data_IF_326214691186
#
_entry.id   IF_326214691186
#
_cell.length_a   1.000
_cell.length_b   1.000
_cell.length_c   1.000
_cell.angle_alpha   90.00
_cell.angle_beta   90.00
_cell.angle_gamma   90.00
#
_symmetry.space_group_name_H-M   'P 1'
#
loop_
_entity.id
_entity.type
_entity.pdbx_description
1 polymer ?
#
# COMPACT_ATOMS: atom_id res chain seq x y z
N UNK A 1 -7.27 -20.13 3.34
CA UNK A 1 -6.00 -20.18 3.26
C UNK A 1 -5.73 -18.09 2.84
N UNK A 2 -4.69 -17.99 3.18
CA UNK A 2 -4.06 -16.46 2.62
C UNK A 2 -3.31 -16.94 1.00
N UNK A 3 -4.24 -16.35 0.33
CA UNK A 3 -3.44 -16.98 -1.27
C UNK A 3 -3.67 -18.56 -0.92
N UNK A 4 -2.89 -19.23 -2.17
CA UNK A 4 -2.66 -21.05 -1.89
C UNK A 4 -1.88 -21.82 -1.07
N UNK A 5 -1.59 -20.73 0.12
CA UNK A 5 -0.44 -21.13 1.37
C UNK A 5 -1.57 -22.20 2.21
N UNK A 6 -1.31 -22.87 2.30
CA UNK A 6 -2.38 -24.06 3.26
C UNK A 6 -1.86 -23.81 4.73
N UNK A 7 -0.88 -23.57 5.36
CA UNK A 7 -0.25 -23.23 6.47
C UNK A 7 -0.19 -21.64 6.86
N UNK A 8 -1.42 -21.06 6.09
CA UNK A 8 -1.57 -19.51 6.45
C UNK A 8 -3.29 -19.83 6.76
N UNK A 9 -3.88 -20.13 7.63
CA UNK A 9 -4.88 -19.97 7.62
C UNK A 9 -5.54 -18.62 8.19
N UNK A 10 -6.69 -18.27 6.85
CA UNK A 10 -7.68 -16.73 7.18
C UNK A 10 -8.53 -16.85 8.28
N UNK A 11 -8.42 -15.93 9.15
CA UNK A 11 -9.72 -15.50 10.09
C UNK A 11 -11.28 -15.33 9.02
N UNK A 12 -11.70 -16.24 9.92
CA UNK A 12 -13.88 -16.18 9.33
C UNK A 12 -13.73 -14.90 9.62
N UNK A 13 -13.57 -13.84 8.98
CA UNK A 13 -14.16 -12.33 9.08
C UNK A 13 -15.77 -12.16 9.16
N UNK A 14 -16.28 -13.44 8.57
CA UNK A 14 -17.79 -13.14 9.18
C UNK A 14 -18.32 -13.76 10.37
N UNK A 15 -17.57 -14.27 11.25
CA UNK A 15 -18.32 -14.58 12.15
C UNK A 15 -18.00 -13.17 13.36
N UNK A 16 -18.80 -13.02 14.25
CA UNK A 16 -18.82 -11.89 15.17
C UNK A 16 -18.01 -11.64 16.53
N UNK A 17 -17.09 -13.25 16.73
CA UNK A 17 -16.23 -12.63 18.03
C UNK A 17 -14.92 -12.29 17.26
N UNK A 18 -14.87 -12.75 15.41
CA UNK A 18 -13.57 -12.69 15.10
C UNK A 18 -13.20 -10.68 14.76
N UNK A 19 -14.58 -11.08 14.33
CA UNK A 19 -14.44 -9.17 13.88
C UNK A 19 -14.57 -8.38 15.39
N UNK A 20 -15.16 -8.68 16.26
CA UNK A 20 -15.20 -7.78 17.65
C UNK A 20 -13.65 -8.02 18.21
N UNK A 21 -13.45 -8.99 18.14
CA UNK A 21 -11.61 -9.22 18.77
C UNK A 21 -10.98 -8.22 18.23
N UNK A 22 -10.67 -8.08 16.56
CA UNK A 22 -10.30 -7.40 15.33
C UNK A 22 -9.84 -5.75 15.78
N UNK A 23 -11.73 -5.83 15.71
CA UNK A 23 -12.01 -4.23 16.13
C UNK A 23 -11.06 -3.65 17.43
N UNK A 24 -11.23 -4.54 18.44
CA UNK A 24 -10.74 -4.06 20.15
C UNK A 24 -9.60 -4.21 19.83
N UNK A 25 -8.53 -4.84 19.38
CA UNK A 25 -7.33 -4.49 18.51
C UNK A 25 -6.88 -3.45 18.12
N UNK A 26 -7.47 -2.88 16.85
CA UNK A 26 -7.38 -1.85 16.52
C UNK A 26 -7.60 -0.18 16.99
N UNK A 27 -8.42 -0.62 17.93
CA UNK A 27 -9.13 0.49 18.64
C UNK A 27 -7.91 0.84 20.14
N UNK A 28 -7.44 -0.40 20.18
CA UNK A 28 -7.12 -0.07 21.46
C UNK A 28 -5.32 0.59 21.50
N UNK A 29 -4.96 0.10 19.94
CA UNK A 29 -3.63 0.72 19.66
C UNK A 29 -3.78 2.20 18.92
N UNK A 30 -4.50 2.34 18.84
CA UNK A 30 -5.07 3.86 18.12
C UNK A 30 -5.21 4.89 19.75
N UNK A 31 -5.96 4.19 20.71
CA UNK A 31 -6.44 5.06 22.44
C UNK A 31 -4.96 4.80 23.49
N UNK A 32 -4.27 3.71 23.26
CA UNK A 32 -3.14 3.53 23.97
C UNK A 32 -2.30 4.26 23.73
N UNK A 33 -1.76 3.62 21.68
CA UNK A 33 -0.24 4.09 21.94
C UNK A 33 -0.33 5.41 20.88
N UNK A 34 -1.87 6.31 20.29
CA UNK A 34 -2.07 7.31 19.70
C UNK A 34 -1.29 7.34 18.61
N UNK A 35 -1.52 5.73 17.93
CA UNK A 35 -1.21 6.03 16.15
C UNK A 35 -2.12 6.35 15.71
N UNK A 36 -1.43 7.17 13.99
CA UNK A 36 -2.10 7.55 13.04
C UNK A 36 -3.32 6.32 12.24
N UNK A 37 -2.78 5.40 12.33
CA UNK A 37 -3.60 4.45 11.40
C UNK A 37 -3.15 3.36 11.25
N UNK A 38 -3.30 1.98 10.47
CA UNK A 38 -3.07 0.96 10.17
C UNK A 38 -3.08 0.38 8.88
N UNK A 39 -1.76 -0.19 8.71
CA UNK A 39 -1.42 -0.82 7.38
C UNK A 39 -2.23 -2.25 7.47
N UNK A 40 -3.30 -3.34 6.77
CA UNK A 40 -3.80 -3.99 6.42
C UNK A 40 -3.28 -4.80 5.85
N UNK A 41 -2.54 -6.12 5.79
CA UNK A 41 -1.50 -6.79 5.26
C UNK A 41 -2.91 -7.80 4.35
N UNK A 42 -2.47 -8.47 3.16
CA UNK A 42 -2.85 -8.67 2.44
C UNK A 42 -4.26 -8.27 2.19
N UNK A 43 -4.76 -6.98 1.72
CA UNK A 43 -6.17 -6.38 2.11
C UNK A 43 -7.20 -6.53 1.31
N UNK A 44 -6.53 -7.03 -0.15
CA UNK A 44 -7.20 -7.60 -1.08
C UNK A 44 -8.00 -9.23 -0.58
N UNK A 45 -7.99 -9.98 0.36
CA UNK A 45 -8.08 -11.28 0.47
C UNK A 45 -8.91 -11.08 2.02
N UNK A 46 -9.15 -9.88 2.53
CA UNK A 46 -10.05 -9.55 3.98
C UNK A 46 -11.81 -9.72 3.41
N UNK A 47 -12.12 -10.34 4.37
CA UNK A 47 -13.98 -10.56 4.21
C UNK A 47 -13.90 -8.48 4.09
N UNK A 48 -14.49 -7.91 3.04
CA UNK A 48 -15.31 -7.01 2.92
C UNK A 48 -16.10 -6.46 3.77
N UNK A 49 -17.08 -7.60 4.53
CA UNK A 49 -17.74 -6.95 5.51
C UNK A 49 -17.16 -6.32 6.73
N UNK A 50 -16.12 -7.31 6.83
CA UNK A 50 -15.60 -6.77 7.81
C UNK A 50 -14.64 -5.72 8.28
N UNK A 51 -13.83 -5.49 6.97
CA UNK A 51 -13.19 -4.17 6.86
C UNK A 51 -14.34 -2.84 6.56
N UNK A 52 -15.41 -3.39 6.08
CA UNK A 52 -16.29 -2.02 6.36
C UNK A 52 -16.75 -1.77 7.34
N UNK A 53 -17.01 -2.85 8.19
CA UNK A 53 -17.36 -2.28 9.61
C UNK A 53 -16.55 -2.18 10.92
N UNK A 54 -14.98 -2.70 10.50
CA UNK A 54 -13.74 -2.52 11.11
C UNK A 54 -13.39 -0.77 10.35
N UNK A 55 -13.79 -0.25 9.78
CA UNK A 55 -13.90 1.53 9.41
C UNK A 55 -14.52 2.34 9.97
N UNK A 56 -16.26 1.50 9.75
CA UNK A 56 -17.21 2.48 10.40
C UNK A 56 -16.75 2.26 11.75
N UNK A 57 -16.26 1.33 12.46
CA UNK A 57 -16.32 1.17 14.28
C UNK A 57 -14.68 2.23 14.49
N UNK A 58 -13.49 2.49 13.87
CA UNK A 58 -12.78 3.27 13.64
C UNK A 58 -12.60 4.61 13.36
N UNK A 59 -13.76 5.01 12.72
CA UNK A 59 -13.77 6.43 11.65
C UNK A 59 -14.67 7.24 12.62
N UNK A 60 -15.40 6.46 13.84
CA UNK A 60 -16.67 6.88 14.76
C UNK A 60 -15.47 7.37 15.56
N UNK A 61 -14.56 7.19 16.25
CA UNK A 61 -13.94 7.48 17.62
C UNK A 61 -12.91 8.48 17.03
N UNK A 62 -11.95 7.57 15.87
CA UNK A 62 -10.90 8.67 14.94
C UNK A 62 -11.45 8.67 13.99
N UNK A 63 -11.81 10.05 13.75
CA UNK A 63 -12.05 10.16 11.73
C UNK A 63 -10.71 10.40 11.12
N UNK A 64 -9.81 10.82 11.88
CA UNK A 64 -8.46 11.16 11.21
C UNK A 64 -7.57 10.07 11.39
N UNK A 65 -7.61 9.13 11.80
CA UNK A 65 -7.12 7.71 11.21
C UNK A 65 -7.06 7.06 9.73
N UNK A 66 -5.76 6.62 9.56
CA UNK A 66 -5.39 6.56 8.26
C UNK A 66 -5.56 4.89 8.04
N UNK A 67 -6.85 4.20 6.62
CA UNK A 67 -6.59 2.70 7.24
C UNK A 67 -5.57 2.57 5.33
N UNK A 68 -4.54 1.85 5.24
CA UNK A 68 -3.80 1.64 4.51
C UNK A 68 -3.96 0.43 4.08
N UNK A 69 -4.47 -0.11 2.77
CA UNK A 69 -3.98 -2.10 2.44
C UNK A 69 -3.38 -1.77 1.60
N UNK A 70 -2.82 -3.09 1.96
CA UNK A 70 -1.67 -3.80 1.14
C UNK A 70 -2.47 -4.93 0.08
N UNK A 71 -1.99 -4.30 -1.32
CA UNK A 71 -1.92 -5.39 -2.37
C UNK A 71 -0.74 -5.38 -3.35
N UNK A 72 -1.00 -5.52 -3.85
CA UNK A 72 0.39 -6.17 -4.75
C UNK A 72 -0.37 -5.88 -6.22
N UNK A 73 -1.67 -5.21 -6.83
CA UNK A 73 -2.58 -5.15 -8.22
C UNK A 73 -3.15 -3.86 -7.70
N UNK A 74 -4.39 -3.95 -8.63
CA UNK A 74 -5.10 -2.51 -8.97
C UNK A 74 -5.83 -2.59 -7.47
N UNK A 75 -5.51 -1.44 -6.76
CA UNK A 75 -6.10 -1.24 -5.88
C UNK A 75 -7.93 -0.69 -6.04
N UNK A 76 -7.94 -0.13 -7.10
CA UNK A 76 -9.37 0.42 -7.12
C UNK A 76 -10.90 -0.05 -6.17
N UNK A 77 -10.45 -1.47 -6.17
CA UNK A 77 -11.58 -2.07 -5.58
C UNK A 77 -11.58 -1.97 -3.45
N UNK A 78 -10.42 -1.51 -3.52
CA UNK A 78 -9.94 -1.27 -2.05
C UNK A 78 -10.54 -0.15 -1.70
N UNK A 79 -10.48 0.72 -2.25
CA UNK A 79 -10.51 2.12 -1.56
C UNK A 79 -12.21 2.71 -2.31
N UNK A 80 -12.26 3.51 -1.04
CA UNK A 80 -13.59 4.46 -1.31
C UNK A 80 -13.82 4.61 0.16
N UNK A 81 -14.79 5.25 -0.07
CA UNK A 81 -16.05 5.52 1.57
C UNK A 81 -16.00 4.64 2.52
N UNK A 82 -16.36 3.58 2.09
CA UNK A 82 -16.34 2.17 2.72
C UNK A 82 -15.56 1.34 2.74
N UNK A 83 -14.19 1.58 2.23
CA UNK A 83 -13.00 0.82 2.22
C UNK A 83 -12.09 1.55 2.75
N UNK A 84 -10.47 1.39 2.15
CA UNK A 84 -9.23 1.81 2.79
C UNK A 84 -9.25 2.88 2.49
N UNK A 85 -8.30 4.15 3.09
CA UNK A 85 -8.26 5.79 2.48
C UNK A 85 -7.38 5.09 1.45
N UNK A 86 -6.35 4.66 1.40
CA UNK A 86 -5.04 4.68 0.52
C UNK A 86 -4.69 2.85 0.05
N UNK A 87 -3.41 2.86 -0.63
CA UNK A 87 -3.33 1.26 -0.41
C UNK A 87 -1.77 1.19 -1.04
N UNK A 88 -1.34 0.91 -0.53
CA UNK A 88 0.35 0.27 -1.43
C UNK A 88 0.32 0.85 -2.94
N UNK A 89 0.69 1.26 -3.29
CA UNK A 89 1.22 1.40 -4.58
C UNK A 89 2.19 0.27 -5.68
N UNK A 90 2.50 -0.31 -5.22
CA UNK A 90 3.20 -1.46 -6.34
C UNK A 90 2.88 -1.40 -7.76
N UNK A 91 1.97 -0.51 -8.50
CA UNK A 91 2.08 -0.79 -9.95
C UNK A 91 2.95 0.53 -10.05
N UNK A 92 3.07 1.74 -9.11
CA UNK A 92 4.09 2.83 -9.36
C UNK A 92 5.27 2.02 -9.51
N UNK A 93 5.52 1.66 -8.39
CA UNK A 93 6.69 0.98 -7.65
C UNK A 93 7.43 -0.48 -9.27
N UNK A 94 6.35 -1.26 -9.74
CA UNK A 94 6.47 -2.02 -10.52
C UNK A 94 7.28 -1.37 -12.26
N UNK A 95 6.30 -0.08 -12.33
CA UNK A 95 6.57 0.38 -13.75
C UNK A 95 7.94 1.05 -13.63
N UNK A 96 8.59 1.80 -12.20
CA UNK A 96 9.29 2.90 -12.17
C UNK A 96 10.65 1.80 -11.90
N UNK A 97 10.97 0.72 -11.05
CA UNK A 97 11.39 -0.34 -11.15
C UNK A 97 11.72 -1.25 -12.03
N UNK A 98 11.07 -1.40 -13.43
CA UNK A 98 11.32 -2.13 -14.66
C UNK A 98 12.11 -1.03 -15.43
N UNK A 99 11.67 0.32 -15.22
CA UNK A 99 12.13 1.28 -16.43
C UNK A 99 13.66 1.77 -15.71
N UNK A 100 13.75 2.38 -14.91
CA UNK A 100 14.73 2.66 -13.97
C UNK A 100 15.59 1.79 -13.45
N UNK A 101 15.46 0.48 -12.91
CA UNK A 101 16.64 -0.41 -12.34
C UNK A 101 16.86 -1.23 -13.26
N UNK A 102 15.43 -1.84 -14.05
CA UNK A 102 15.91 -3.57 -14.80
C UNK A 102 16.40 -3.08 -15.84
N UNK A 103 15.65 -1.64 -16.71
CA UNK A 103 15.94 -1.50 -18.04
C UNK A 103 14.72 -2.23 -19.17
N UNK A 104 13.74 -2.67 -18.56
CA UNK A 104 12.80 -3.80 -18.75
C UNK A 104 11.92 -2.70 -20.10
N UNK A 105 11.56 -2.01 -19.84
CA UNK A 105 10.56 -0.86 -20.66
C UNK A 105 11.14 0.61 -20.74
N UNK A 106 11.10 1.24 -21.82
CA UNK A 106 11.15 2.36 -22.14
C UNK A 106 10.32 3.49 -21.49
N UNK A 107 11.04 5.02 -21.84
CA UNK A 107 10.10 6.01 -20.84
C UNK A 107 8.54 6.07 -21.30
N UNK A 108 8.19 5.36 -22.74
CA UNK A 108 6.75 6.06 -23.27
C UNK A 108 6.03 5.03 -22.47
N UNK A 109 6.61 3.53 -22.46
CA UNK A 109 5.81 2.57 -21.58
C UNK A 109 5.81 2.84 -19.65
N UNK A 110 6.64 3.36 -19.37
CA UNK A 110 6.59 4.09 -18.19
C UNK A 110 5.86 4.85 -17.95
N UNK A 111 5.76 5.96 -18.27
CA UNK A 111 4.48 7.24 -18.99
C UNK A 111 3.03 6.62 -19.46
N UNK A 112 2.72 5.57 -19.90
CA UNK A 112 1.51 4.40 -19.99
C UNK A 112 1.15 4.10 -19.08
N UNK A 113 2.38 3.06 -18.21
CA UNK A 113 1.83 2.44 -16.83
C UNK A 113 1.37 3.69 -15.95
N UNK A 114 2.16 4.58 -15.19
CA UNK A 114 2.73 5.24 -14.68
C UNK A 114 0.51 6.31 -14.79
N UNK A 115 0.47 6.72 -15.71
CA UNK A 115 -0.69 7.63 -16.35
C UNK A 115 -1.87 5.76 -16.18
N UNK A 116 -1.78 4.71 -16.16
CA UNK A 116 -3.25 3.96 -16.16
C UNK A 116 -3.09 3.75 -14.74
N UNK A 117 -2.52 3.94 -13.89
CA UNK A 117 -2.25 3.63 -12.28
C UNK A 117 -2.97 4.65 -11.99
N UNK A 118 -2.96 5.97 -12.68
CA UNK A 118 -3.66 7.01 -12.13
C UNK A 118 -4.99 7.05 -12.17
N UNK A 119 -5.40 6.59 -13.63
CA UNK A 119 -7.11 6.61 -13.89
C UNK A 119 -7.53 5.70 -13.28
N UNK A 120 -6.91 4.69 -12.63
CA UNK A 120 -7.79 3.73 -12.10
C UNK A 120 -7.94 4.57 -10.39
N UNK A 121 -7.79 4.76 -9.75
CA UNK A 121 -8.21 5.79 -8.49
C UNK A 121 -8.10 7.37 -8.65
N UNK A 122 -9.21 7.55 -8.75
CA UNK A 122 -9.65 8.77 -8.93
C UNK A 122 -10.25 9.51 -7.52
N UNK A 123 -10.38 10.91 -7.59
CA UNK A 123 -10.71 11.27 -6.43
C UNK A 123 -9.71 11.29 -4.84
N UNK A 124 -9.63 11.74 -4.23
CA UNK A 124 -9.08 11.92 -2.76
C UNK A 124 -8.21 10.93 -2.92
N UNK A 125 -8.86 9.83 -2.89
CA UNK A 125 -7.59 8.47 -2.76
C UNK A 125 -6.83 8.54 -3.66
N UNK A 126 -6.55 8.65 -4.76
CA UNK A 126 -6.01 8.79 -6.02
C UNK A 126 -4.28 9.73 -5.03
N UNK A 127 -5.21 10.87 -4.74
CA UNK A 127 -3.65 11.74 -4.50
C UNK A 127 -3.20 11.23 -3.04
N UNK A 128 -3.63 10.23 -2.52
CA UNK A 128 -3.08 9.29 -0.81
C UNK A 128 -2.50 7.96 -0.91
N UNK A 129 -2.35 7.70 -2.70
CA UNK A 129 -1.31 6.68 -2.52
C UNK A 129 -0.27 6.17 -1.98
N UNK A 130 -0.55 5.23 -1.15
CA UNK A 130 1.75 5.23 -0.94
C UNK A 130 2.33 4.73 -1.74
N UNK A 131 3.17 5.34 -2.42
CA UNK A 131 4.18 5.42 -4.06
C UNK A 131 5.15 5.00 -3.06
N UNK A 132 5.93 3.48 -2.62
CA UNK A 132 6.93 3.33 -2.54
C UNK A 132 8.09 2.62 -3.79
N UNK A 133 9.33 2.61 -3.31
CA UNK A 133 10.16 2.10 -4.41
C UNK A 133 10.80 0.67 -3.75
N UNK A 134 10.29 0.29 -2.66
CA UNK A 134 10.58 -1.05 -1.65
C UNK A 134 9.67 -1.10 -0.36
N UNK A 135 9.76 -2.29 0.10
CA UNK A 135 9.27 -2.97 1.26
C UNK A 135 9.74 -3.96 2.12
N UNK A 136 9.51 -4.55 2.63
CA UNK A 136 10.60 -5.87 3.71
C UNK A 136 9.77 -6.99 2.77
N UNK A 137 8.78 -6.71 1.41
CA UNK A 137 8.24 -8.14 0.72
C UNK A 137 8.98 -7.86 -0.61
N UNK A 138 10.02 -7.18 -0.86
CA UNK A 138 11.14 -6.68 -2.02
C UNK A 138 12.35 -6.22 -2.09
N UNK A 139 13.32 -6.90 -2.98
CA UNK A 139 14.37 -6.52 -3.16
C UNK A 139 14.62 -5.16 -3.01
N UNK A 140 15.67 -4.42 -2.29
CA UNK A 140 16.25 -3.05 -2.74
C UNK A 140 16.23 -2.44 -4.36
N UNK A 141 15.67 -1.70 -4.21
CA UNK A 141 15.63 -0.40 -5.46
C UNK A 141 17.53 -0.75 -6.25
N UNK A 142 18.21 -0.27 -5.29
CA UNK A 142 19.77 -0.51 -5.39
C UNK A 142 19.91 -1.72 -5.72
N UNK A 143 19.63 -2.27 -5.16
CA UNK A 143 20.15 -3.90 -5.48
C UNK A 143 19.25 -4.30 -7.06
N UNK A 144 18.01 -4.24 -7.69
CA UNK A 144 17.65 -4.51 -8.77
C UNK A 144 18.26 -3.38 -10.09
N UNK A 145 18.64 -2.19 -9.53
CA UNK A 145 19.51 -1.39 -10.42
C UNK A 145 21.25 -1.41 -10.47
N UNK A 146 21.43 -2.55 -9.80
CA UNK A 146 23.24 -2.73 -9.67
C UNK A 146 23.86 -2.10 -9.00
N UNK A 147 23.22 -1.67 -8.33
CA UNK A 147 24.21 -0.51 -7.45
C UNK A 147 24.73 0.37 -7.79
N UNK A 148 23.83 0.90 -8.71
CA UNK A 148 24.01 2.07 -9.80
C UNK A 148 22.96 3.56 -9.01
N UNK A 149 24.16 4.09 -8.24
CA UNK A 149 23.38 5.25 -7.27
C UNK A 149 22.35 6.57 -7.87
N UNK A 150 22.88 6.69 -9.36
CA UNK A 150 22.32 7.46 -9.71
C UNK A 150 20.38 6.78 -10.67
N UNK A 151 20.36 6.03 -10.53
CA UNK A 151 19.18 5.06 -10.56
C UNK A 151 18.12 5.29 -9.93
N UNK A 152 18.42 5.32 -8.30
CA UNK A 152 18.13 5.40 -7.22
C UNK A 152 17.51 6.96 -7.01
N UNK A 153 18.81 8.02 -7.30
CA UNK A 153 18.45 8.93 -7.15
C UNK A 153 17.16 9.66 -7.94
N UNK A 154 16.98 9.10 -9.43
CA UNK A 154 15.88 9.86 -10.29
C UNK A 154 14.51 8.47 -9.97
N UNK A 155 14.84 7.69 -9.54
CA UNK A 155 13.55 6.88 -8.87
C UNK A 155 12.95 7.94 -7.82
N UNK A 156 13.81 8.17 -7.41
CA UNK A 156 13.53 8.78 -5.53
C UNK A 156 12.88 10.42 -6.21
N UNK A 157 13.67 10.88 -6.85
CA UNK A 157 12.93 12.27 -7.41
C UNK A 157 11.95 11.89 -8.49
N UNK A 158 11.41 10.70 -9.06
CA UNK A 158 10.07 10.83 -9.65
C UNK A 158 9.00 10.22 -8.50
N UNK A 159 9.39 9.31 -7.43
CA UNK A 159 8.80 9.31 -6.26
C UNK A 159 8.16 10.62 -5.85
N UNK A 160 8.89 11.58 -5.73
CA UNK A 160 8.64 12.68 -4.86
C UNK A 160 8.04 13.76 -5.52
N UNK A 161 7.71 13.00 -6.75
CA UNK A 161 7.13 14.48 -7.95
C UNK A 161 5.92 14.02 -8.33
N UNK A 162 5.65 12.30 -7.74
CA UNK A 162 4.42 11.58 -8.59
C UNK A 162 3.24 11.83 -7.61
N UNK A 163 1.96 12.25 -8.26
CA UNK A 163 1.08 12.51 -7.03
C UNK A 163 0.93 11.03 -6.41
N UNK A 164 0.60 11.10 -4.86
CA UNK A 164 0.48 10.39 -3.71
C UNK A 164 1.58 10.98 -2.73
N UNK A 165 1.97 9.93 -1.58
CA UNK A 165 2.29 9.78 -0.42
C UNK A 165 3.51 9.30 -1.26
N UNK A 166 4.60 9.81 -1.21
CA UNK A 166 6.18 9.61 -1.22
C UNK A 166 6.64 8.46 0.34
N UNK A 167 6.72 7.17 -0.03
CA UNK A 167 7.24 5.94 1.18
C UNK A 167 8.70 5.86 0.88
N UNK A 168 9.70 6.56 1.40
CA UNK A 168 11.17 5.44 1.92
C UNK A 168 11.01 4.69 2.73
N UNK A 169 11.13 3.61 1.82
CA UNK A 169 11.66 2.70 2.88
C UNK A 169 12.96 2.43 3.79
N UNK A 170 13.10 2.11 5.11
CA UNK A 170 14.37 2.86 5.74
C UNK A 170 15.68 2.11 5.13
N UNK A 171 16.65 3.41 4.64
CA UNK A 171 17.85 3.02 4.50
C UNK A 171 17.69 3.20 3.02
N UNK A 172 16.73 3.20 2.46
CA UNK A 172 17.64 3.28 0.50
C UNK A 172 17.61 5.37 0.62
N UNK A 173 17.61 5.94 1.99
CA UNK A 173 17.68 7.65 1.89
C UNK A 173 19.52 7.38 1.82
N UNK A 174 19.94 6.64 2.15
CA UNK A 174 21.67 5.89 2.56
C UNK A 174 21.77 5.32 1.57
N UNK A 175 21.41 4.91 0.81
CA UNK A 175 21.68 3.97 -0.71
C UNK A 175 22.35 2.22 -0.64
N UNK A 176 21.40 1.76 0.70
CA UNK A 176 21.20 0.54 1.28
C UNK A 176 21.12 -0.37 0.14
#
# INVERSE_FOLDING_TARGET
CVGDYPYMPRLNGANGEVRAYVRDVLLYWLREAGIDGWRFDVADELDRHAVIWWREEIKREFPQAVLLGETWGDASRLLGADGFDTAMNYLFRDAVTDCLARGRIGVSELSRRLNSALMKVTGPNGHAMYNCLGSHDTARFLTEAKGEAWRLRLAMALQMLFPGAPAIYYGDELGM
#
